data_IF_604715831424
#
_entry.id   IF_604715831424
#
_cell.length_a   1.000
_cell.length_b   1.000
_cell.length_c   1.000
_cell.angle_alpha   90.00
_cell.angle_beta   90.00
_cell.angle_gamma   90.00
#
_symmetry.space_group_name_H-M   'P 1'
#
loop_
_entity.id
_entity.type
_entity.pdbx_description
1 polymer ?
#
# COMPACT_ATOMS: atom_id res chain seq x y z
N UNK A 1 -12.29 24.98 -24.36
CA UNK A 1 -13.98 25.59 -23.13
C UNK A 1 -14.42 23.88 -22.46
N UNK A 2 -13.23 23.62 -21.03
CA UNK A 2 -13.42 22.39 -20.54
C UNK A 2 -14.60 22.26 -20.03
N UNK A 3 -15.26 20.96 -20.33
CA UNK A 3 -16.69 21.13 -19.56
C UNK A 3 -16.17 19.99 -18.40
N UNK A 4 -16.28 20.79 -17.12
CA UNK A 4 -16.22 20.58 -15.95
C UNK A 4 -17.18 19.21 -15.72
N UNK A 5 -17.20 18.16 -15.87
CA UNK A 5 -17.87 16.93 -15.45
C UNK A 5 -17.01 16.02 -14.22
N UNK A 6 -15.46 16.46 -13.47
CA UNK A 6 -15.06 15.96 -12.97
C UNK A 6 -14.82 15.93 -11.10
N UNK A 7 -16.00 17.18 -10.96
CA UNK A 7 -16.46 17.68 -9.50
C UNK A 7 -17.61 17.39 -8.89
N UNK A 8 -18.58 16.42 -9.47
CA UNK A 8 -19.63 16.73 -9.28
C UNK A 8 -19.92 15.00 -8.49
N UNK A 9 -19.45 14.47 -9.05
CA UNK A 9 -19.46 12.57 -8.34
C UNK A 9 -19.75 12.48 -6.75
N UNK A 10 -18.87 13.42 -6.47
CA UNK A 10 -18.73 13.11 -4.87
C UNK A 10 -19.48 13.41 -4.05
N UNK A 11 -21.03 14.46 -4.84
CA UNK A 11 -21.67 15.21 -3.88
C UNK A 11 -22.76 14.08 -4.06
N UNK A 12 -23.01 13.17 -5.24
CA UNK A 12 -24.37 12.30 -5.45
C UNK A 12 -24.31 11.34 -4.21
N UNK A 13 -22.69 11.09 -3.70
CA UNK A 13 -22.46 9.54 -2.81
C UNK A 13 -21.82 9.85 -1.80
N UNK A 14 -21.90 10.95 -1.08
CA UNK A 14 -20.79 11.28 -0.07
C UNK A 14 -20.52 10.36 1.09
N UNK A 15 -21.44 9.50 1.72
CA UNK A 15 -21.21 8.09 2.10
C UNK A 15 -20.48 7.17 1.53
N UNK A 16 -20.95 6.77 -0.05
CA UNK A 16 -19.60 6.30 -0.23
C UNK A 16 -18.02 6.76 -0.40
N UNK A 17 -17.56 7.93 -0.19
CA UNK A 17 -16.42 8.54 0.02
C UNK A 17 -16.12 8.81 1.77
N UNK A 18 -16.80 9.12 2.36
CA UNK A 18 -16.60 8.87 4.04
C UNK A 18 -16.41 7.83 4.75
N UNK A 19 -16.73 5.78 3.77
CA UNK A 19 -15.94 5.36 4.60
C UNK A 19 -14.95 4.49 3.56
N UNK A 20 -14.16 5.46 2.66
CA UNK A 20 -12.93 4.67 2.15
C UNK A 20 -12.02 5.37 2.72
N UNK A 21 -10.22 4.41 3.34
CA UNK A 21 -9.35 4.18 3.70
C UNK A 21 -8.54 5.56 2.67
N UNK A 22 -8.43 7.30 3.12
CA UNK A 22 -6.98 7.16 2.86
C UNK A 22 -5.53 6.66 3.21
N UNK A 23 -4.69 6.74 2.49
CA UNK A 23 -3.32 6.46 3.39
C UNK A 23 -3.22 7.23 4.99
N UNK A 24 -4.01 8.51 5.37
CA UNK A 24 -3.90 9.60 6.21
C UNK A 24 -4.19 8.68 7.32
N UNK A 25 -6.19 8.42 7.22
CA UNK A 25 -7.10 7.82 7.90
C UNK A 25 -6.35 6.81 8.37
N UNK A 26 -6.01 5.55 7.34
CA UNK A 26 -5.03 4.29 7.64
C UNK A 26 -4.50 4.34 8.84
N UNK A 27 -3.47 5.71 8.73
CA UNK A 27 -1.85 5.70 9.95
C UNK A 27 -2.86 6.42 11.16
N UNK A 28 -3.69 7.18 10.95
CA UNK A 28 -4.28 7.92 12.06
C UNK A 28 -5.11 6.16 12.94
N UNK A 29 -6.49 5.36 12.26
CA UNK A 29 -6.49 4.51 13.02
C UNK A 29 -5.53 3.25 13.47
N UNK A 30 -4.03 3.22 12.11
CA UNK A 30 -3.24 2.40 12.73
C UNK A 30 -1.76 2.80 13.02
N UNK A 31 -1.23 3.74 14.62
CA UNK A 31 -0.80 4.45 14.29
C UNK A 31 0.63 3.26 14.54
N UNK A 32 0.50 2.66 15.30
CA UNK A 32 1.54 1.42 15.48
C UNK A 32 2.06 0.49 14.46
N UNK A 33 1.62 0.38 13.46
CA UNK A 33 1.33 -0.54 12.28
C UNK A 33 2.78 0.29 11.31
N UNK A 34 2.69 1.23 11.12
CA UNK A 34 3.87 1.91 10.22
C UNK A 34 4.70 2.41 10.76
N UNK A 35 5.75 2.84 9.32
CA UNK A 35 6.86 2.98 9.76
C UNK A 35 6.61 4.52 8.49
N UNK A 36 7.09 5.94 8.99
CA UNK A 36 7.27 6.45 8.03
C UNK A 36 8.33 7.53 7.73
N UNK A 37 8.61 7.57 6.61
CA UNK A 37 10.08 7.89 6.09
C UNK A 37 9.74 9.03 4.71
N UNK A 38 11.01 9.33 4.03
CA UNK A 38 11.16 9.58 3.05
C UNK A 38 12.15 9.54 2.15
N UNK A 39 11.89 9.19 0.17
CA UNK A 39 12.92 8.53 -0.35
C UNK A 39 12.29 9.95 -1.84
N UNK A 40 13.79 10.25 -1.94
CA UNK A 40 13.89 11.67 -2.78
C UNK A 40 12.83 12.33 -3.04
N UNK A 41 12.41 12.96 -1.47
CA UNK A 41 11.83 13.86 -1.58
C UNK A 41 9.98 13.62 -1.44
N UNK A 42 9.73 12.02 -1.54
CA UNK A 42 8.63 11.49 -1.67
C UNK A 42 8.12 10.87 -0.54
N UNK A 43 6.99 11.48 0.69
CA UNK A 43 6.42 10.64 1.58
C UNK A 43 6.59 9.42 1.67
N UNK A 44 6.97 8.32 2.05
CA UNK A 44 6.62 6.90 2.11
C UNK A 44 5.94 6.36 3.47
N UNK A 45 5.04 5.69 3.33
CA UNK A 45 5.02 4.53 4.89
C UNK A 45 4.65 3.41 4.18
N UNK A 46 5.40 2.69 5.15
CA UNK A 46 5.25 1.29 5.39
C UNK A 46 4.81 0.20 5.99
N UNK A 47 4.14 -0.91 6.50
CA UNK A 47 4.08 -1.80 7.57
C UNK A 47 5.32 -1.97 8.29
N UNK A 48 5.23 -2.17 9.28
CA UNK A 48 6.20 -3.06 10.47
C UNK A 48 5.46 -4.76 10.31
N UNK A 49 6.56 -5.53 10.40
CA UNK A 49 6.25 -6.78 10.63
C UNK A 49 5.16 -7.47 11.87
N UNK A 50 4.24 -7.49 11.65
CA UNK A 50 3.07 -8.08 12.85
C UNK A 50 3.47 -9.13 13.47
N UNK A 51 4.86 -9.83 13.29
CA UNK A 51 5.07 -10.95 13.90
C UNK A 51 6.63 -11.40 14.58
N UNK A 52 6.45 -11.88 15.38
CA UNK A 52 7.97 -12.49 15.98
C UNK A 52 8.11 -13.73 14.42
N UNK A 53 9.77 -13.83 14.16
CA UNK A 53 10.23 -14.16 12.93
C UNK A 53 9.32 -15.47 12.77
N UNK A 54 8.70 -16.40 13.38
CA UNK A 54 8.11 -18.10 13.29
C UNK A 54 7.11 -17.81 12.51
N UNK A 55 5.85 -16.35 12.60
CA UNK A 55 4.82 -16.55 11.91
C UNK A 55 4.83 -15.61 10.58
N UNK A 56 5.98 -15.30 10.01
CA UNK A 56 5.91 -14.55 9.32
C UNK A 56 5.38 -14.97 7.57
N UNK A 57 5.73 -16.16 7.50
CA UNK A 57 5.14 -17.06 6.18
C UNK A 57 3.57 -17.37 5.85
N UNK A 58 2.75 -17.14 7.14
CA UNK A 58 1.58 -17.38 6.98
C UNK A 58 0.71 -15.74 6.00
N UNK A 59 1.76 -14.32 5.89
CA UNK A 59 1.37 -13.08 5.41
C UNK A 59 2.45 -12.86 4.31
N UNK A 60 1.65 -13.49 3.12
CA UNK A 60 2.37 -13.07 2.17
C UNK A 60 2.35 -11.98 1.43
N UNK A 61 1.72 -10.80 1.81
CA UNK A 61 1.73 -9.32 1.50
C UNK A 61 2.01 -8.22 2.70
N UNK A 62 2.71 -7.10 2.04
CA UNK A 62 2.72 -5.78 3.17
C UNK A 62 2.68 -4.78 2.21
N UNK A 63 1.72 -3.58 3.48
CA UNK A 63 0.96 -2.86 2.82
C UNK A 63 2.61 -1.34 2.54
N UNK A 64 2.09 -0.57 1.50
CA UNK A 64 3.29 0.26 1.34
C UNK A 64 2.31 1.86 0.64
N UNK A 65 2.49 2.88 1.41
CA UNK A 65 1.71 3.79 0.74
C UNK A 65 2.62 4.81 0.26
N UNK A 66 2.08 5.55 -1.01
CA UNK A 66 2.75 7.14 -0.74
C UNK A 66 2.11 7.67 -0.45
N UNK A 67 1.60 9.43 -0.66
CA UNK A 67 1.05 10.48 -0.13
C UNK A 67 -0.35 10.33 0.06
N UNK A 68 -0.73 9.83 -1.64
CA UNK A 68 -2.44 9.78 -1.82
C UNK A 68 -2.68 8.48 -2.00
N UNK A 69 -1.64 6.84 -2.50
CA UNK A 69 -1.99 5.81 -2.82
C UNK A 69 -1.25 4.97 -1.70
N UNK A 70 -2.62 4.21 -2.01
CA UNK A 70 -2.44 2.26 -0.97
C UNK A 70 -1.93 1.49 -1.95
N UNK A 71 -1.12 0.71 -1.46
CA UNK A 71 -0.49 -0.13 -2.32
C UNK A 71 0.20 -1.77 -1.39
N UNK A 72 -0.35 -2.75 -1.83
CA UNK A 72 0.44 -3.88 -1.40
C UNK A 72 1.75 -4.09 -1.69
N UNK A 73 2.11 -4.88 -1.61
CA UNK A 73 3.74 -5.44 -1.69
C UNK A 73 3.85 -7.24 -1.59
N UNK A 74 3.90 -7.91 -2.57
CA UNK A 74 4.11 -9.68 -3.15
C UNK A 74 5.35 -10.14 -3.34
N UNK A 75 5.92 -10.54 -2.71
CA UNK A 75 7.08 -11.86 -2.97
C UNK A 75 6.79 -12.58 -3.66
N UNK A 76 7.68 -13.09 -5.03
CA UNK A 76 7.57 -14.57 -5.21
C UNK A 76 7.92 -15.40 -4.00
N UNK A 77 7.42 -16.96 -4.30
CA UNK A 77 7.69 -17.62 -3.15
C UNK A 77 8.68 -18.19 -2.69
N UNK A 78 10.24 -17.68 -3.76
CA UNK A 78 11.25 -17.77 -2.70
C UNK A 78 11.63 -16.85 -1.36
N UNK A 79 10.92 -16.01 -1.37
CA UNK A 79 11.38 -15.08 -0.28
C UNK A 79 10.07 -14.59 0.20
N UNK A 80 10.17 -14.25 1.55
CA UNK A 80 9.22 -13.91 2.29
C UNK A 80 9.00 -11.86 2.22
N UNK A 81 7.57 -11.30 1.79
CA UNK A 81 8.15 -10.08 1.49
C UNK A 81 8.71 -9.30 2.97
N UNK A 82 8.38 -10.09 4.20
CA UNK A 82 8.64 -8.95 5.69
C UNK A 82 10.25 -9.09 5.73
N UNK A 83 10.68 -9.95 5.05
CA UNK A 83 12.52 -9.88 4.65
C UNK A 83 12.56 -9.38 3.57
N UNK A 84 12.29 -8.12 2.81
CA UNK A 84 12.44 -7.16 2.21
C UNK A 84 13.04 -5.85 3.34
N UNK A 85 14.25 -5.70 2.92
CA UNK A 85 14.94 -4.55 3.51
C UNK A 85 14.14 -2.98 3.15
N UNK A 86 13.59 -2.51 4.10
CA UNK A 86 12.42 -1.19 4.08
C UNK A 86 13.19 -0.65 4.70
N UNK A 87 14.59 -0.54 4.87
CA UNK A 87 15.69 0.79 5.65
C UNK A 87 16.42 0.84 4.62
N UNK A 88 17.19 -0.12 3.29
CA UNK A 88 17.60 0.11 1.93
C UNK A 88 17.28 1.11 1.13
N UNK A 89 17.73 2.67 0.92
CA UNK A 89 17.36 3.37 0.21
C UNK A 89 16.98 3.30 -1.22
N UNK A 90 18.11 2.20 -1.86
CA UNK A 90 17.56 2.22 -3.19
C UNK A 90 16.46 0.70 -3.72
N UNK A 91 16.06 -0.06 -2.67
CA UNK A 91 14.95 -0.54 -2.85
C UNK A 91 13.98 0.50 -2.35
N UNK A 92 13.83 0.81 -1.47
CA UNK A 92 12.65 2.16 -1.01
C UNK A 92 12.62 2.56 -2.54
N UNK A 93 13.54 3.57 -2.98
CA UNK A 93 13.92 4.37 -4.06
C UNK A 93 12.98 3.72 -5.28
N UNK A 94 13.55 2.34 -5.68
CA UNK A 94 12.78 1.26 -6.98
C UNK A 94 11.62 1.28 -6.89
N UNK A 95 10.69 1.12 -5.27
CA UNK A 95 9.62 0.26 -5.46
C UNK A 95 8.27 1.79 -5.43
N UNK A 96 9.11 3.19 -4.48
CA UNK A 96 8.31 4.24 -4.69
C UNK A 96 8.24 4.63 -6.31
N UNK A 97 9.50 4.92 -7.57
CA UNK A 97 9.01 4.79 -8.53
C UNK A 97 7.88 4.04 -9.19
N UNK A 98 7.87 2.74 -9.02
CA UNK A 98 7.15 1.74 -9.40
C UNK A 98 5.86 2.30 -8.87
N UNK A 99 5.45 2.30 -7.99
CA UNK A 99 4.19 2.80 -6.98
C UNK A 99 3.66 4.18 -7.73
N UNK A 100 4.47 5.08 -7.80
CA UNK A 100 4.31 6.38 -8.96
C UNK A 100 3.83 5.94 -10.11
N UNK A 101 4.40 5.91 -10.90
CA UNK A 101 4.48 4.84 -11.86
C UNK A 101 3.09 4.25 -12.19
N UNK A 102 2.96 3.41 -11.51
CA UNK A 102 1.87 2.25 -11.36
C UNK A 102 0.00 3.65 -11.26
N UNK A 103 0.89 4.57 -10.29
CA UNK A 103 -0.43 5.12 -9.79
C UNK A 103 -1.22 5.98 -11.17
N UNK A 104 -0.10 6.69 -11.64
CA UNK A 104 -0.55 7.73 -13.05
C UNK A 104 -1.15 6.78 -13.76
N UNK A 105 -0.43 5.47 -14.05
CA UNK A 105 -1.30 4.47 -15.12
C UNK A 105 -2.45 4.13 -14.81
N UNK A 106 -2.73 4.13 -13.27
CA UNK A 106 -4.18 3.78 -13.22
C UNK A 106 -5.31 5.09 -12.41
N UNK A 107 -4.22 6.33 -12.87
CA UNK A 107 -5.86 7.25 -12.36
C UNK A 107 -7.36 6.96 -13.15
N UNK A 108 -7.97 7.00 -12.29
CA UNK A 108 -9.77 6.89 -12.91
C UNK A 108 -9.77 5.41 -13.02
N UNK A 109 -9.40 4.25 -12.55
CA UNK A 109 -9.64 3.15 -12.37
C UNK A 109 -9.74 2.22 -10.92
N UNK A 110 -11.02 1.81 -11.07
CA UNK A 110 -11.68 1.60 -9.82
C UNK A 110 -11.70 -0.03 -9.29
N UNK A 111 -10.19 -0.40 -10.36
CA UNK A 111 -9.99 -1.80 -10.13
C UNK A 111 -8.65 -2.01 -9.83
N UNK A 112 -8.23 -3.03 -9.12
CA UNK A 112 -6.12 -3.07 -8.29
C UNK A 112 -6.20 -3.51 -10.05
N UNK A 113 -4.73 -3.11 -10.11
CA UNK A 113 -3.99 -2.96 -10.99
C UNK A 113 -2.21 -3.32 -10.46
N UNK A 114 -1.89 -4.07 -11.18
CA UNK A 114 0.05 -4.91 -10.46
C UNK A 114 0.49 -4.25 -11.51
N UNK A 115 1.66 -4.43 -10.67
CA UNK A 115 3.38 -4.17 -11.80
C UNK A 115 4.11 -5.07 -11.32
N UNK A 116 4.64 -5.84 -11.78
CA UNK A 116 6.04 -7.14 -11.26
C UNK A 116 7.45 -6.66 -12.23
N UNK A 117 8.17 -6.53 -11.01
CA UNK A 117 8.96 -5.92 -11.19
C UNK A 117 10.81 -7.25 -10.36
N UNK A 118 11.50 -6.94 -11.04
CA UNK A 118 12.82 -7.66 -10.14
C UNK A 118 13.40 -6.14 -8.82
N UNK A 119 14.02 -6.66 -7.97
CA UNK A 119 14.59 -5.83 -6.90
C UNK A 119 16.14 -6.33 -7.30
N UNK A 120 16.80 -6.00 -7.72
CA UNK A 120 18.21 -6.42 -8.38
C UNK A 120 18.77 -6.87 -7.23
N UNK A 121 19.18 -6.23 -5.71
CA UNK A 121 19.68 -6.70 -4.41
C UNK A 121 19.01 -7.97 -4.57
N UNK A 122 18.07 -8.11 -4.17
CA UNK A 122 17.68 -9.60 -3.91
C UNK A 122 17.14 -10.81 -4.92
N UNK A 123 18.22 -10.16 -6.40
CA UNK A 123 17.59 -11.01 -7.26
C UNK A 123 16.04 -11.95 -7.27
N UNK A 124 15.39 -11.15 -6.80
CA UNK A 124 13.50 -11.61 -6.62
C UNK A 124 12.79 -10.47 -6.71
N UNK A 125 11.62 -11.59 -7.41
CA UNK A 125 10.46 -10.42 -8.33
C UNK A 125 9.43 -10.12 -7.32
N UNK A 126 8.90 -9.27 -7.19
CA UNK A 126 8.35 -7.87 -6.48
C UNK A 126 6.87 -7.54 -7.10
N UNK A 127 6.08 -7.86 -6.34
CA UNK A 127 4.24 -7.53 -6.80
C UNK A 127 4.01 -6.19 -6.68
N UNK A 128 3.82 -5.68 -7.10
CA UNK A 128 3.35 -4.46 -6.53
C UNK A 128 1.81 -3.85 -6.92
N UNK A 129 0.93 -3.78 -6.01
CA UNK A 129 -0.77 -3.72 -6.31
C UNK A 129 -1.63 -2.25 -5.66
N UNK A 130 -1.58 -1.51 -6.74
CA UNK A 130 -2.55 -0.48 -6.24
C UNK A 130 -4.07 -0.79 -6.12
N UNK A 131 -4.36 -0.14 -4.38
CA UNK A 131 -5.64 -0.32 -4.15
C UNK A 131 -5.86 1.11 -4.57
N UNK A 132 -7.33 0.97 -5.32
CA UNK A 132 -8.08 2.45 -5.41
C UNK A 132 -8.46 2.66 -4.63
N UNK A 133 -9.45 3.93 -3.95
CA UNK A 133 -10.19 3.65 -3.16
C UNK A 133 -11.57 3.50 -3.47
N UNK A 134 -11.64 2.30 -3.06
CA UNK A 134 -13.11 1.92 -3.45
C UNK A 134 -13.94 1.18 -1.77
N UNK A 135 -15.18 0.71 -1.67
CA UNK A 135 -15.70 -0.06 -0.13
C UNK A 135 -14.98 -1.47 -0.26
N UNK A 136 -14.53 -2.42 -1.68
CA UNK A 136 -13.72 -3.40 -1.69
C UNK A 136 -12.50 -3.16 -0.84
N UNK A 137 -11.53 -2.38 -1.41
CA UNK A 137 -10.68 -2.12 -1.26
C UNK A 137 -10.38 -1.39 0.28
N UNK A 138 -11.07 -0.79 0.73
CA UNK A 138 -11.27 0.10 2.04
C UNK A 138 -11.68 -1.46 3.06
N UNK A 139 -12.65 -1.91 2.65
CA UNK A 139 -13.08 -3.32 3.67
C UNK A 139 -11.63 -4.23 3.75
N UNK A 140 -11.13 -4.54 2.57
CA UNK A 140 -9.68 -5.40 2.99
C UNK A 140 -8.50 -4.54 3.35
N UNK A 141 -8.09 -3.30 3.63
CA UNK A 141 -7.38 -2.99 4.03
C UNK A 141 -7.58 -3.00 5.83
N UNK A 142 -8.97 -2.84 6.16
CA UNK A 142 -9.81 -2.72 7.15
C UNK A 142 -9.53 -4.10 7.76
N UNK A 143 -10.03 -5.31 7.46
CA UNK A 143 -10.11 -6.58 7.46
C UNK A 143 -8.86 -7.01 7.56
N UNK A 144 -7.54 -6.74 6.86
CA UNK A 144 -6.23 -7.24 7.29
C UNK A 144 -5.19 -6.60 8.18
N UNK A 145 -5.55 -5.20 8.19
CA UNK A 145 -4.80 -4.35 9.67
C UNK A 145 -5.53 -4.62 10.71
N UNK A 146 -6.71 -5.06 11.22
CA UNK A 146 -7.42 -5.53 11.61
C UNK A 146 -6.93 -6.67 12.99
N UNK A 147 -6.39 -8.15 11.64
CA UNK A 147 -6.27 -9.19 11.97
C UNK A 147 -4.75 -8.96 12.26
N UNK A 148 -4.35 -7.88 11.96
CA UNK A 148 -2.75 -7.71 12.06
C UNK A 148 -2.52 -6.97 13.45
N UNK A 149 -3.40 -6.22 13.62
CA UNK A 149 -3.20 -5.32 15.43
C UNK A 149 -3.08 -6.22 16.11
N UNK A 150 -4.14 -7.52 16.08
CA UNK A 150 -4.64 -8.52 17.41
C UNK A 150 -3.43 -8.91 17.78
N UNK A 151 -2.33 -9.29 16.22
CA UNK A 151 -0.77 -9.95 16.88
C UNK A 151 0.14 -9.06 17.18
N UNK A 152 0.09 -7.78 16.84
CA UNK A 152 0.98 -6.57 17.68
C UNK A 152 0.43 -6.78 19.28
N UNK A 153 -0.33 -7.24 19.74
CA UNK A 153 -0.42 -6.97 21.21
C UNK A 153 -0.37 -7.82 21.88
N UNK A 154 0.05 -9.39 21.27
CA UNK A 154 0.75 -10.23 22.02
C UNK A 154 1.90 -10.41 21.88
#
# INVERSE_FOLDING_TARGET
MDNETSDISFLETPDTYLGLFTPEQIKEEYPNQFVNTEVSKTPISFEVSPLKQERRDEYTERFFFTKNNVFTLKSDRFMNIWDLDMTDYLNLDTLTSKAIALSVTNSGSDKPKENTFTIPKYNRTITITHLPPTPDSSKYIKDTLDRRKKLLQE
#
